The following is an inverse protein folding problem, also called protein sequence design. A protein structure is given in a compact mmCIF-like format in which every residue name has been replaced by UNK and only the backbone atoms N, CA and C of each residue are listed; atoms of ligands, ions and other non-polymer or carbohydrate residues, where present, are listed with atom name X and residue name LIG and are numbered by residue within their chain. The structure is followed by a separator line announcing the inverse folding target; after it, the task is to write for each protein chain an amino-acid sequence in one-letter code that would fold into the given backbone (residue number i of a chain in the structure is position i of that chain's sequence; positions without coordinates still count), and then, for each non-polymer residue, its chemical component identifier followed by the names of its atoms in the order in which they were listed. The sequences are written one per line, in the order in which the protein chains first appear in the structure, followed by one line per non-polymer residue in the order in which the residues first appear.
data_IF_732965621077
#
_entry.id   IF_732965621077
#
_cell.length_a   1.000
_cell.length_b   1.000
_cell.length_c   1.000
_cell.angle_alpha   90.00
_cell.angle_beta   90.00
_cell.angle_gamma   90.00
#
_symmetry.space_group_name_H-M   'P 1'
#
loop_
_entity.id
_entity.type
_entity.pdbx_description
1 polymer ?
#
# COMPACT_ATOMS: atom_id res chain seq x y z
N UNK A 1 35.88 -17.15 41.44
CA UNK A 1 36.54 -15.98 42.02
C UNK A 1 36.60 -14.84 40.86
N UNK A 2 35.51 -13.95 40.99
CA UNK A 2 35.14 -13.15 40.68
C UNK A 2 35.27 -12.26 38.89
N UNK A 3 34.69 -12.01 38.14
CA UNK A 3 34.70 -10.86 37.10
C UNK A 3 35.30 -9.68 37.93
N UNK A 4 36.21 -9.01 36.82
CA UNK A 4 35.69 -8.02 36.08
C UNK A 4 36.45 -7.07 34.77
N UNK A 5 35.55 -6.92 33.85
CA UNK A 5 35.38 -5.67 32.98
C UNK A 5 35.07 -4.69 32.75
N UNK A 6 35.98 -3.60 33.13
CA UNK A 6 35.37 -2.45 33.11
C UNK A 6 34.66 -1.70 32.14
N UNK A 7 33.79 -0.60 32.84
CA UNK A 7 33.75 0.33 31.60
C UNK A 7 34.27 0.84 30.22
N UNK A 8 34.00 0.82 29.32
CA UNK A 8 34.28 1.86 28.08
C UNK A 8 33.85 3.22 28.18
N UNK A 9 34.22 4.18 28.07
CA UNK A 9 34.11 5.84 28.49
C UNK A 9 33.67 6.10 27.38
N UNK A 10 32.26 7.11 27.60
CA UNK A 10 32.09 8.59 26.78
C UNK A 10 33.38 9.29 26.59
N UNK A 11 33.07 9.28 24.92
CA UNK A 11 34.01 10.72 24.86
C UNK A 11 32.85 11.33 23.89
N UNK A 12 32.11 12.52 24.57
CA UNK A 12 31.31 13.56 23.82
C UNK A 12 32.20 14.28 23.58
N UNK A 13 32.12 14.34 21.92
CA UNK A 13 32.92 15.95 21.29
C UNK A 13 32.17 16.75 21.40
N UNK A 14 33.01 17.77 21.79
CA UNK A 14 32.97 19.21 21.85
C UNK A 14 32.55 20.41 20.54
N UNK A 15 31.43 21.28 20.62
CA UNK A 15 31.71 22.38 19.95
C UNK A 15 31.79 22.46 18.23
N UNK A 16 30.85 23.00 17.47
CA UNK A 16 31.05 23.91 16.58
C UNK A 16 29.98 24.97 16.60
N UNK A 17 30.14 25.69 17.16
CA UNK A 17 29.47 27.09 16.61
C UNK A 17 29.13 27.39 15.19
N UNK A 18 27.88 27.59 15.41
CA UNK A 18 27.75 29.01 13.93
C UNK A 18 26.81 29.75 14.27
N UNK A 19 26.42 30.94 14.41
CA UNK A 19 26.50 31.63 14.83
C UNK A 19 25.08 32.38 14.10
N UNK A 20 23.58 32.49 14.61
CA UNK A 20 22.70 32.38 14.03
C UNK A 20 22.01 34.00 14.02
N UNK A 21 22.83 34.92 13.31
CA UNK A 21 22.40 36.55 12.20
C UNK A 21 20.63 36.20 12.37
N UNK A 22 20.07 37.01 13.01
CA UNK A 22 18.84 37.33 13.10
C UNK A 22 18.52 38.29 12.41
N UNK A 23 18.34 38.67 11.34
CA UNK A 23 17.67 39.66 10.40
C UNK A 23 16.46 39.89 10.89
N UNK A 24 15.83 40.96 11.53
CA UNK A 24 14.75 41.50 11.65
C UNK A 24 13.58 41.31 10.79
N UNK A 25 12.88 41.64 10.20
CA UNK A 25 12.15 41.94 8.95
C UNK A 25 12.25 41.81 7.58
N UNK A 26 11.19 40.20 7.51
CA UNK A 26 10.78 40.13 5.99
C UNK A 26 9.38 39.57 6.53
N UNK A 27 8.12 39.82 6.74
CA UNK A 27 6.64 39.47 6.48
C UNK A 27 6.70 38.88 5.21
N UNK A 28 6.84 37.85 4.89
CA UNK A 28 6.42 36.93 3.76
C UNK A 28 5.50 36.29 4.12
N UNK A 29 4.38 37.68 3.61
CA UNK A 29 2.97 37.02 3.26
C UNK A 29 2.66 35.78 2.05
N UNK A 30 3.43 34.71 2.82
CA UNK A 30 3.18 33.78 1.33
C UNK A 30 1.33 33.35 1.07
N UNK A 31 1.16 33.62 0.43
CA UNK A 31 -0.42 33.69 -0.05
C UNK A 31 0.11 32.19 -1.17
N UNK A 32 0.08 31.45 -0.63
CA UNK A 32 0.03 29.98 -1.21
C UNK A 32 -1.33 30.17 -2.07
N UNK A 33 -1.67 29.87 -2.98
CA UNK A 33 -2.59 30.41 -4.36
C UNK A 33 -3.61 29.28 -3.72
N UNK A 34 -4.79 29.50 -3.10
CA UNK A 34 -6.08 28.54 -2.96
C UNK A 34 -6.50 27.86 -4.02
N UNK A 35 -5.67 26.61 -4.55
CA UNK A 35 -5.92 25.70 -5.95
C UNK A 35 -7.51 25.17 -5.06
N UNK A 36 -8.64 25.32 -5.99
CA UNK A 36 -9.70 24.74 -5.62
C UNK A 36 -9.36 23.20 -6.18
N UNK A 37 -10.04 22.54 -5.08
CA UNK A 37 -10.05 20.97 -4.66
C UNK A 37 -10.39 20.49 -5.95
N UNK A 38 -11.56 21.06 -6.79
CA UNK A 38 -12.11 20.75 -8.18
C UNK A 38 -10.66 20.61 -9.20
N UNK A 39 -9.68 21.44 -9.63
CA UNK A 39 -8.82 22.24 -9.90
C UNK A 39 -7.92 20.66 -9.88
N UNK A 40 -7.66 20.07 -8.35
CA UNK A 40 -6.80 19.24 -8.49
C UNK A 40 -7.29 17.84 -8.60
N UNK A 41 -8.92 17.72 -9.07
CA UNK A 41 -8.89 16.22 -9.49
C UNK A 41 -9.10 16.56 -10.70
N UNK A 42 -9.16 17.62 -12.05
CA UNK A 42 -9.40 17.35 -12.99
C UNK A 42 -7.81 17.18 -13.90
N UNK A 43 -6.50 16.87 -13.39
CA UNK A 43 -5.51 16.98 -13.88
C UNK A 43 -4.93 15.33 -13.20
N UNK A 44 -5.52 14.50 -12.86
CA UNK A 44 -5.10 13.48 -11.60
C UNK A 44 -5.09 12.43 -13.21
N UNK A 45 -4.77 12.01 -14.05
CA UNK A 45 -4.35 10.69 -14.63
C UNK A 45 -4.83 9.67 -13.92
N UNK A 46 -5.64 8.95 -14.74
CA UNK A 46 -6.25 7.74 -14.45
C UNK A 46 -5.77 7.12 -13.30
N UNK A 47 -6.72 6.75 -12.30
CA UNK A 47 -5.78 5.80 -11.43
C UNK A 47 -5.49 3.83 -12.23
N UNK A 48 -4.19 3.68 -11.83
CA UNK A 48 -3.83 2.44 -12.41
C UNK A 48 -4.98 1.28 -11.40
N UNK A 49 -5.58 0.86 -12.33
CA UNK A 49 -6.91 -0.44 -11.75
C UNK A 49 -6.45 -1.61 -11.21
N UNK A 50 -6.79 -1.96 -10.39
CA UNK A 50 -6.80 -3.22 -9.41
C UNK A 50 -7.63 -4.67 -9.95
N UNK A 51 -6.63 -5.56 -10.76
CA UNK A 51 -7.55 -6.82 -11.53
C UNK A 51 -7.78 -7.79 -10.53
N UNK A 52 -8.55 -8.56 -10.52
CA UNK A 52 -8.73 -9.77 -9.39
C UNK A 52 -9.46 -11.01 -10.42
N UNK A 53 -9.22 -10.82 -11.73
CA UNK A 53 -9.32 -12.25 -12.09
C UNK A 53 -10.38 -13.09 -11.89
N UNK A 54 -10.18 -14.09 -11.61
CA UNK A 54 -11.13 -15.55 -11.02
C UNK A 54 -11.34 -15.59 -9.65
N UNK A 55 -10.85 -14.37 -8.91
CA UNK A 55 -10.81 -14.09 -7.41
C UNK A 55 -11.96 -12.78 -7.10
N UNK A 56 -12.85 -12.68 -8.57
CA UNK A 56 -13.36 -11.54 -8.34
C UNK A 56 -14.97 -11.99 -7.63
N UNK A 57 -14.97 -13.31 -7.34
CA UNK A 57 -15.82 -13.54 -6.50
C UNK A 57 -16.17 -13.42 -4.95
N UNK A 58 -14.67 -13.65 -4.89
CA UNK A 58 -14.44 -13.28 -3.48
C UNK A 58 -14.21 -12.54 -2.87
N UNK A 59 -14.42 -10.97 -3.66
CA UNK A 59 -14.63 -9.98 -3.19
C UNK A 59 -16.23 -9.79 -2.92
N UNK A 60 -16.59 -8.42 -1.57
CA UNK A 60 -17.46 -8.45 -1.07
C UNK A 60 -18.81 -8.00 -2.12
N UNK A 61 -19.65 -8.22 -1.47
CA UNK A 61 -20.52 -8.88 -0.19
C UNK A 61 -20.60 -10.11 -0.80
N UNK A 62 -20.57 -10.61 -1.79
CA UNK A 62 -19.99 -12.48 -2.08
C UNK A 62 -18.91 -12.83 -0.92
N UNK A 63 -18.24 -12.41 -0.89
CA UNK A 63 -16.88 -12.78 0.11
C UNK A 63 -16.25 -12.25 0.96
N UNK A 64 -14.95 -12.47 1.45
CA UNK A 64 -14.26 -11.42 3.15
C UNK A 64 -13.28 -11.04 2.21
N UNK A 65 -12.70 -11.81 1.01
CA UNK A 65 -11.19 -10.72 0.42
C UNK A 65 -10.88 -9.25 0.42
N UNK A 66 -9.70 -9.10 1.22
CA UNK A 66 -9.71 -7.69 1.59
C UNK A 66 -8.05 -7.30 1.46
N UNK A 67 -7.45 -8.51 1.10
CA UNK A 67 -6.14 -8.43 0.96
C UNK A 67 -5.48 -9.42 -0.75
N UNK A 68 -4.59 -8.76 -1.35
CA UNK A 68 -4.02 -9.57 -2.33
C UNK A 68 -2.62 -9.87 -2.45
N UNK A 69 -1.95 -10.93 -2.94
CA UNK A 69 -0.58 -10.52 -2.86
C UNK A 69 -0.47 -10.77 -4.65
N UNK A 70 1.10 -9.90 -5.22
CA UNK A 70 0.88 -9.56 -6.40
C UNK A 70 2.53 -9.67 -6.66
N UNK A 71 3.26 -9.98 -7.57
CA UNK A 71 4.75 -9.92 -8.29
C UNK A 71 4.68 -8.65 -9.01
N UNK A 72 4.49 -7.38 -8.07
CA UNK A 72 4.81 -6.49 -9.33
C UNK A 72 6.03 -5.96 -9.17
N UNK A 73 6.07 -5.25 -10.62
CA UNK A 73 7.49 -4.70 -10.92
C UNK A 73 7.55 -3.78 -9.45
N UNK A 74 9.11 -2.84 -9.47
CA UNK A 74 9.52 -1.58 -8.67
C UNK A 74 8.18 -0.93 -9.21
N UNK A 75 8.68 -0.49 -10.04
CA UNK A 75 7.43 0.71 -10.54
C UNK A 75 6.50 0.99 -10.18
N UNK A 76 5.75 -0.35 -10.36
CA UNK A 76 4.10 -0.28 -10.38
C UNK A 76 4.20 -0.40 -8.52
N UNK A 77 4.62 -0.93 -7.63
CA UNK A 77 4.68 -0.44 -6.49
C UNK A 77 4.75 1.05 -5.69
N UNK A 78 5.47 1.45 -6.61
CA UNK A 78 5.79 3.36 -6.57
C UNK A 78 4.68 3.41 -6.46
N UNK A 79 4.05 3.57 -7.48
CA UNK A 79 2.29 3.89 -8.02
C UNK A 79 1.70 3.63 -6.64
N UNK A 80 1.30 2.80 -6.36
CA UNK A 80 0.37 1.67 -5.49
C UNK A 80 1.01 2.47 -4.23
N UNK A 81 2.16 2.30 -3.60
CA UNK A 81 2.53 3.03 -2.35
C UNK A 81 2.40 4.72 -2.36
N UNK A 82 2.32 5.47 -3.47
CA UNK A 82 1.76 6.72 -3.51
C UNK A 82 -0.01 6.78 -3.64
N UNK A 83 -0.50 5.97 -4.05
CA UNK A 83 -2.05 6.22 -4.07
C UNK A 83 -2.01 5.60 -2.53
N UNK A 84 -2.22 4.89 -2.19
CA UNK A 84 -2.08 4.58 -0.54
C UNK A 84 -1.56 5.68 0.36
N UNK A 85 -0.52 6.34 0.16
CA UNK A 85 -0.24 7.93 0.87
C UNK A 85 -1.50 8.93 0.61
N UNK A 86 -1.87 9.10 -0.34
CA UNK A 86 -3.07 10.04 -1.31
C UNK A 86 -4.63 9.76 -0.51
N UNK A 87 -4.38 8.39 -0.20
CA UNK A 87 -5.62 8.22 0.25
C UNK A 87 -6.72 7.75 -0.86
N UNK A 88 -6.07 7.72 -2.24
CA UNK A 88 -6.50 7.08 -3.62
C UNK A 88 -7.76 6.26 -3.81
N UNK A 89 -8.61 6.74 -4.17
CA UNK A 89 -9.34 5.81 -4.79
C UNK A 89 -9.58 5.03 -6.03
N UNK A 90 -9.24 3.69 -6.07
CA UNK A 90 -8.75 2.77 -7.42
C UNK A 90 -9.66 2.06 -7.89
N UNK A 91 -9.51 2.03 -9.34
CA UNK A 91 -11.09 0.95 -9.94
C UNK A 91 -10.88 -0.61 -9.68
N UNK A 92 -11.66 -1.32 -9.58
CA UNK A 92 -11.45 -3.20 -8.98
C UNK A 92 -12.02 -3.26 -10.10
N UNK A 93 -11.45 -4.10 -10.95
CA UNK A 93 -11.82 -4.51 -12.41
C UNK A 93 -11.80 -6.10 -11.97
N UNK A 94 -12.70 -7.00 -13.19
CA UNK A 94 -12.49 -8.33 -13.34
C UNK A 94 -11.72 -9.26 -13.79
N UNK A 95 -11.06 -8.24 -14.95
CA UNK A 95 -9.38 -8.43 -15.48
C UNK A 95 -8.88 -7.78 -16.47
N UNK A 96 -7.52 -7.77 -16.69
CA UNK A 96 -7.24 -6.08 -17.54
C UNK A 96 -7.40 -5.83 -18.40
N UNK A 97 -7.93 -4.74 -18.40
CA UNK A 97 -8.52 -3.60 -19.55
C UNK A 97 -8.45 -4.00 -20.79
N UNK A 98 -6.78 -4.08 -21.26
CA UNK A 98 -6.73 -4.53 -22.61
C UNK A 98 -7.13 -5.84 -23.27
N UNK A 99 -7.62 -6.71 -21.96
CA UNK A 99 -8.44 -8.42 -22.72
C UNK A 99 -9.96 -7.74 -22.18
N UNK A 100 -10.41 -6.63 -22.04
CA UNK A 100 -11.54 -6.44 -22.35
C UNK A 100 -12.47 -6.43 -20.89
N UNK A 101 -11.72 -6.02 -20.00
CA UNK A 101 -12.22 -6.15 -18.65
C UNK A 101 -12.95 -4.93 -18.03
N UNK A 102 -13.72 -5.33 -17.23
CA UNK A 102 -15.29 -4.65 -16.68
C UNK A 102 -14.62 -3.95 -15.34
N UNK A 103 -15.22 -2.60 -15.01
CA UNK A 103 -14.95 -1.70 -13.66
C UNK A 103 -15.98 -2.73 -12.95
N UNK A 104 -15.66 -3.44 -12.00
CA UNK A 104 -16.35 -4.36 -10.70
C UNK A 104 -17.11 -3.53 -9.58
N UNK A 105 -15.95 -2.57 -9.13
CA UNK A 105 -15.94 -1.77 -7.97
C UNK A 105 -15.04 -0.84 -7.81
N UNK A 106 -14.76 -0.55 -6.18
CA UNK A 106 -13.70 0.49 -6.14
C UNK A 106 -12.84 -0.02 -5.13
N UNK A 107 -12.07 0.64 -4.61
CA UNK A 107 -11.27 -0.05 -3.62
C UNK A 107 -10.34 1.29 -2.84
N UNK A 108 -9.69 1.42 -2.02
CA UNK A 108 -9.08 2.44 -1.46
C UNK A 108 -8.20 0.95 -0.62
N UNK A 109 -6.93 1.27 -0.77
CA UNK A 109 -5.78 0.89 -0.39
C UNK A 109 -5.48 1.38 1.20
N UNK A 110 -5.64 0.28 2.74
CA UNK A 110 -5.39 0.55 3.42
C UNK A 110 -3.93 -0.09 4.27
N UNK A 111 -3.01 -0.62 3.18
CA UNK A 111 -1.76 -1.66 3.56
C UNK A 111 -0.84 -1.28 2.06
N UNK A 112 0.06 -1.64 2.49
CA UNK A 112 1.35 -2.31 1.23
C UNK A 112 2.54 -2.94 2.13
N UNK A 113 2.99 -3.94 1.52
CA UNK A 113 4.21 -4.50 2.43
C UNK A 113 4.44 -5.63 1.26
N UNK A 114 5.33 -6.11 1.85
CA UNK A 114 6.19 -7.27 1.49
C UNK A 114 6.67 -8.44 2.36
N UNK A 115 5.95 -9.84 2.11
CA UNK A 115 5.99 -11.09 3.03
C UNK A 115 6.34 -11.99 2.35
N UNK A 116 7.51 -12.80 2.53
CA UNK A 116 7.74 -14.05 1.97
C UNK A 116 6.90 -14.90 1.97
N UNK A 117 6.33 -15.61 0.83
CA UNK A 117 5.60 -16.75 0.52
C UNK A 117 5.92 -17.63 2.15
N UNK A 118 6.51 -18.32 2.59
CA UNK A 118 6.73 -19.34 3.87
C UNK A 118 6.00 -18.49 5.10
N UNK A 119 5.90 -17.40 5.06
CA UNK A 119 5.06 -16.81 6.43
C UNK A 119 3.74 -16.49 6.06
N UNK A 120 2.96 -17.52 5.09
CA UNK A 120 1.67 -17.51 4.53
C UNK A 120 0.53 -18.23 5.81
N UNK A 121 0.07 -17.48 6.73
CA UNK A 121 -0.86 -17.87 7.62
C UNK A 121 -2.33 -18.62 7.24
N UNK A 122 -2.88 -18.62 8.33
CA UNK A 122 -4.23 -19.78 7.65
C UNK A 122 -5.24 -18.08 7.43
N UNK A 123 -4.91 -17.13 8.64
CA UNK A 123 -5.40 -15.76 8.23
C UNK A 123 -5.68 -15.40 6.91
N UNK A 124 -4.34 -15.45 6.96
CA UNK A 124 -3.26 -14.71 4.97
C UNK A 124 -4.64 -15.31 3.94
N UNK A 125 -4.97 -16.39 4.19
CA UNK A 125 -5.47 -17.65 3.43
C UNK A 125 -7.04 -16.98 3.36
N UNK A 126 -7.87 -16.51 4.53
CA UNK A 126 -8.90 -15.58 4.43
C UNK A 126 -9.05 -14.76 4.30
N UNK A 127 -7.70 -13.69 4.19
CA UNK A 127 -8.24 -12.36 4.06
C UNK A 127 -7.95 -12.12 2.22
N UNK A 128 -7.18 -13.13 2.28
CA UNK A 128 -7.35 -13.61 0.43
C UNK A 128 -8.51 -14.52 -0.20
N UNK A 129 -9.45 -14.30 0.80
CA UNK A 129 -10.63 -14.87 0.04
C UNK A 129 -10.92 -16.50 0.13
N UNK A 130 -10.39 -17.16 0.73
CA UNK A 130 -9.86 -18.89 0.84
C UNK A 130 -10.27 -18.99 2.00
N UNK A 131 -10.84 -18.83 2.90
CA UNK A 131 -10.47 -19.77 4.21
C UNK A 131 -10.89 -21.23 4.46
N UNK A 132 -11.43 -21.35 3.05
CA UNK A 132 -11.38 -23.39 3.44
C UNK A 132 -10.15 -23.80 2.76
N UNK A 133 -8.65 -22.85 2.52
CA UNK A 133 -7.67 -23.35 2.25
C UNK A 133 -6.68 -23.21 3.37
N UNK A 134 -5.66 -24.42 3.00
CA UNK A 134 -4.34 -24.08 4.29
C UNK A 134 -3.44 -23.59 3.98
N UNK A 135 -2.59 -23.16 4.18
CA UNK A 135 -1.27 -22.55 3.46
C UNK A 135 -0.91 -22.86 2.42
N UNK A 136 -0.28 -24.42 2.62
CA UNK A 136 0.26 -25.06 2.00
C UNK A 136 -0.56 -25.06 0.26
N UNK A 137 -1.91 -25.42 0.40
CA UNK A 137 -3.14 -25.28 -0.45
C UNK A 137 -3.24 -23.97 -1.31
N UNK A 138 -2.95 -23.04 -0.87
CA UNK A 138 -2.92 -22.09 -1.39
C UNK A 138 -1.78 -21.51 -2.10
N UNK A 139 -0.43 -22.16 -1.71
CA UNK A 139 1.03 -21.72 -2.51
C UNK A 139 0.63 -22.63 -3.40
N UNK A 140 0.20 -23.94 -3.62
CA UNK A 140 0.10 -24.75 -4.46
C UNK A 140 -0.73 -24.07 -5.60
N UNK A 141 -1.59 -23.79 -4.91
CA UNK A 141 -2.91 -22.95 -6.56
C UNK A 141 -2.10 -22.00 -7.11
N UNK A 142 -1.76 -20.68 -6.23
CA UNK A 142 -1.59 -19.54 -6.70
C UNK A 142 -0.03 -19.23 -7.20
N UNK A 143 0.66 -19.62 -6.34
CA UNK A 143 2.14 -19.62 -6.73
C UNK A 143 2.92 -20.83 -6.84
N UNK A 144 2.54 -21.77 -7.52
CA UNK A 144 3.03 -23.14 -8.71
C UNK A 144 4.17 -22.43 -9.40
N UNK A 145 5.24 -23.16 -8.93
CA UNK A 145 6.73 -22.78 -9.41
C UNK A 145 7.60 -21.29 -8.32
N UNK A 146 6.93 -21.11 -7.41
CA UNK A 146 7.84 -19.84 -6.58
C UNK A 146 8.30 -20.38 -5.57
N UNK A 147 9.39 -19.55 -4.96
CA UNK A 147 9.99 -20.07 -4.37
C UNK A 147 9.81 -19.71 -3.00
N UNK A 148 9.54 -20.32 -1.90
CA UNK A 148 9.07 -20.16 -0.45
C UNK A 148 10.02 -18.22 0.10
N UNK A 149 11.09 -18.48 -0.36
CA UNK A 149 11.92 -16.97 0.19
C UNK A 149 11.00 -16.19 -0.73
N UNK A 150 10.23 -16.32 -2.00
CA UNK A 150 10.32 -15.18 -2.57
C UNK A 150 9.18 -14.19 -1.53
N UNK A 151 9.42 -13.13 -2.40
CA UNK A 151 8.53 -11.89 -1.59
C UNK A 151 7.64 -11.23 -2.23
N UNK A 152 6.44 -11.41 -2.58
CA UNK A 152 5.07 -10.46 -3.10
C UNK A 152 5.02 -9.24 -2.31
N UNK A 153 4.44 -8.63 -3.43
CA UNK A 153 3.22 -7.32 -2.81
C UNK A 153 2.16 -7.68 -1.89
N UNK A 154 2.51 -7.28 -0.84
CA UNK A 154 0.80 -7.49 -0.03
C UNK A 154 0.48 -6.29 0.12
N UNK A 155 -0.99 -6.35 -0.52
CA UNK A 155 -1.84 -5.11 -0.58
C UNK A 155 -3.03 -5.12 0.41
N UNK A 156 -3.50 -4.76 0.93
CA UNK A 156 -4.70 -4.31 1.96
C UNK A 156 -5.41 -3.30 1.05
N UNK A 157 -7.08 -3.55 1.34
CA UNK A 157 -7.31 -2.92 0.69
C UNK A 157 -8.82 -3.20 1.23
N UNK A 158 -9.66 -1.89 1.33
CA UNK A 158 -11.41 -1.78 1.51
C UNK A 158 -11.89 -1.98 -0.11
N UNK A 159 -13.16 -2.58 -0.50
CA UNK A 159 -13.83 -3.04 -1.34
C UNK A 159 -15.39 -1.95 -1.33
N UNK A 160 -15.58 -1.40 -2.35
CA UNK A 160 -17.16 -1.16 -2.28
C UNK A 160 -17.26 -1.05 -4.13
N UNK A 161 -18.86 -1.75 -3.86
CA UNK A 161 -19.38 -2.54 -4.95
C UNK A 161 -19.70 -0.77 -6.21
N UNK A 162 -20.44 -0.11 -5.34
CA UNK A 162 -20.92 1.05 -6.04
C UNK A 162 -19.34 1.97 -5.39
N UNK A 163 -19.36 3.49 -6.19
CA UNK A 163 -18.53 4.48 -6.32
C UNK A 163 -18.80 5.32 -4.28
N UNK A 164 -18.18 5.27 -3.80
CA UNK A 164 -18.28 6.04 -2.67
C UNK A 164 -18.54 7.68 -3.26
N UNK A 165 -19.86 8.33 -2.64
CA UNK A 165 -20.09 9.17 -2.42
C UNK A 165 -19.06 10.52 -1.81
N UNK A 166 -18.33 11.09 -2.51
CA UNK A 166 -17.17 11.97 -1.75
C UNK A 166 -17.81 13.21 -1.18
N UNK A 167 -18.02 12.84 -0.09
CA UNK A 167 -18.99 14.34 0.83
C UNK A 167 -17.42 15.22 0.76
N UNK A 168 -17.98 16.15 0.27
CA UNK A 168 -17.14 17.64 -0.10
C UNK A 168 -17.25 18.17 1.33
N UNK A 169 -15.90 17.91 2.09
CA UNK A 169 -15.88 18.74 3.66
C UNK A 169 -15.87 19.91 3.47
#
# INVERSE_FOLDING_TARGET
MTKPIQQLSLELNHEANQHINLIPGHIIQDIEPLISLSQLAATQQPALPISFGWTSDRLPPKGCKSVTRRFWSPRTATIMQSYLEQGRILPAVDKQRCYGGKQIGWLKLNGLGRSPLSKLTWEDCQLEGYPELTPTQFLARFFEGKELSEEPWVVGFEYEAIMPEIEVA
#
